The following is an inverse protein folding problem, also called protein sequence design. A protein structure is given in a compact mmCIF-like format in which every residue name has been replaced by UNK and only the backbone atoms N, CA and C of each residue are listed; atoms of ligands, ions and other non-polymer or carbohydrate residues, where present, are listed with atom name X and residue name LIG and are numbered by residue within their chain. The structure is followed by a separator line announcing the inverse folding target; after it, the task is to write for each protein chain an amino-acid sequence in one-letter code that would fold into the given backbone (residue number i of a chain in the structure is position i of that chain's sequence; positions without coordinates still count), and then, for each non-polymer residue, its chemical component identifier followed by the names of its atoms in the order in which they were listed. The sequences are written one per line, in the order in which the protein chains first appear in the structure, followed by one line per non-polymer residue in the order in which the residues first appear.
data_IF_948708724890
#
_entry.id   IF_948708724890
#
_cell.length_a   1.000
_cell.length_b   1.000
_cell.length_c   1.000
_cell.angle_alpha   90.00
_cell.angle_beta   90.00
_cell.angle_gamma   90.00
#
_symmetry.space_group_name_H-M   'P 1'
#
loop_
_entity.id
_entity.type
_entity.pdbx_description
1 polymer ?
#
# COMPACT_ATOMS: atom_id res chain seq x y z
N UNK A 1 -11.84 -7.32 -5.64
CA UNK A 1 -10.70 -8.31 -5.40
C UNK A 1 -9.52 -7.59 -5.51
N UNK A 2 -9.28 -6.54 -6.75
CA UNK A 2 -8.34 -6.22 -7.66
C UNK A 2 -7.40 -5.18 -6.74
N UNK A 3 -8.33 -3.93 -5.85
CA UNK A 3 -7.29 -2.79 -5.75
C UNK A 3 -6.90 -3.37 -4.02
N UNK A 4 -7.31 -4.14 -3.23
CA UNK A 4 -6.30 -4.62 -2.44
C UNK A 4 -4.94 -5.50 -2.70
N UNK A 5 -4.82 -6.13 -4.06
CA UNK A 5 -3.97 -6.60 -4.62
C UNK A 5 -2.90 -5.60 -5.04
N UNK A 6 -3.64 -4.46 -6.00
CA UNK A 6 -2.84 -3.66 -6.43
C UNK A 6 -2.41 -2.62 -4.84
N UNK A 7 -2.90 -2.40 -3.82
CA UNK A 7 -2.00 -2.45 -2.47
C UNK A 7 -1.05 -2.84 -2.25
N UNK A 8 -1.21 -4.00 -2.35
CA UNK A 8 0.07 -5.28 -2.18
C UNK A 8 1.43 -4.42 -3.14
N UNK A 9 0.87 -4.67 -4.58
CA UNK A 9 1.83 -4.39 -5.28
C UNK A 9 2.50 -3.41 -5.42
N UNK A 10 1.77 -2.27 -5.07
CA UNK A 10 2.35 -0.76 -5.03
C UNK A 10 3.42 -0.55 -3.29
N UNK A 11 3.11 -1.59 -2.34
CA UNK A 11 4.04 -1.52 -1.49
C UNK A 11 5.27 -2.78 -2.03
N UNK A 12 5.40 -3.61 -2.38
CA UNK A 12 6.22 -3.86 -3.28
C UNK A 12 7.44 -3.35 -3.71
N UNK A 13 6.52 -2.50 -4.81
CA UNK A 13 7.15 -1.40 -5.82
C UNK A 13 8.56 -0.11 -4.79
N UNK A 14 7.38 -0.01 -3.67
CA UNK A 14 8.07 1.18 -2.90
C UNK A 14 9.10 0.00 -1.58
N UNK A 15 9.27 -0.78 -1.62
CA UNK A 15 10.12 -1.79 -0.99
C UNK A 15 11.43 -2.39 -1.88
N UNK A 16 11.29 -1.78 -3.18
CA UNK A 16 11.81 -2.81 -3.88
C UNK A 16 11.95 -4.17 -4.04
N UNK A 17 10.95 -4.76 -4.42
CA UNK A 17 10.88 -6.05 -4.52
C UNK A 17 10.85 -6.93 -3.37
N UNK A 18 10.57 -6.37 -1.90
CA UNK A 18 10.79 -7.30 -0.32
C UNK A 18 9.11 -8.43 -0.62
N UNK A 19 9.56 -9.31 -0.03
CA UNK A 19 8.12 -10.12 0.14
C UNK A 19 7.04 -9.86 1.24
N UNK A 20 5.86 -9.72 0.72
CA UNK A 20 4.51 -9.26 1.50
C UNK A 20 4.56 -10.14 2.56
N UNK A 21 4.61 -9.95 4.28
CA UNK A 21 4.42 -10.80 4.85
C UNK A 21 5.54 -12.20 5.14
N UNK A 22 6.49 -11.81 4.81
CA UNK A 22 7.90 -12.28 4.64
C UNK A 22 8.10 -13.58 5.92
N UNK A 23 7.71 -12.99 7.06
CA UNK A 23 8.21 -13.13 8.25
C UNK A 23 7.06 -13.48 9.33
N UNK A 24 6.01 -13.87 8.58
CA UNK A 24 4.66 -14.15 9.01
C UNK A 24 4.51 -15.46 8.50
N UNK A 25 4.18 -16.58 9.78
CA UNK A 25 3.23 -17.63 8.78
C UNK A 25 2.39 -17.87 8.45
N UNK A 26 1.97 -18.77 7.07
CA UNK A 26 0.24 -18.34 6.27
C UNK A 26 -0.50 -18.79 7.19
N UNK A 27 0.44 -19.81 8.01
CA UNK A 27 -1.54 -19.95 9.31
C UNK A 27 -1.44 -19.04 10.18
N UNK A 28 -0.51 -17.95 10.14
CA UNK A 28 -1.15 -16.73 11.28
C UNK A 28 -1.24 -15.64 10.72
N UNK A 29 -1.23 -15.39 9.34
CA UNK A 29 -1.29 -14.08 8.29
C UNK A 29 -2.95 -14.15 8.53
N UNK A 30 -3.78 -14.97 8.40
CA UNK A 30 -5.38 -14.72 8.23
C UNK A 30 -5.71 -14.16 9.72
N UNK A 31 -5.29 -14.63 10.75
CA UNK A 31 -5.33 -14.08 12.16
C UNK A 31 -5.29 -12.45 12.10
N UNK A 32 -3.64 -12.29 11.68
CA UNK A 32 -3.62 -10.64 11.46
C UNK A 32 -3.88 -9.92 10.92
N UNK A 33 -4.57 -10.05 9.73
CA UNK A 33 -5.30 -9.86 8.75
C UNK A 33 -6.40 -9.51 9.32
N UNK A 34 -7.12 -10.03 10.22
CA UNK A 34 -8.53 -10.20 10.84
C UNK A 34 -8.36 -9.50 11.75
N UNK A 35 -7.37 -9.20 12.98
CA UNK A 35 -7.03 -7.98 13.75
C UNK A 35 -7.12 -6.49 13.39
N UNK A 36 -6.80 -6.53 11.95
CA UNK A 36 -6.33 -4.94 11.14
C UNK A 36 -5.09 -4.90 10.91
N UNK A 37 -3.65 -5.91 11.08
CA UNK A 37 -2.57 -5.84 10.60
C UNK A 37 -2.47 -5.32 9.59
N UNK A 38 -1.36 -5.08 9.10
CA UNK A 38 -1.18 -4.39 7.42
C UNK A 38 0.39 -4.53 7.19
N UNK A 39 0.33 -5.02 5.77
CA UNK A 39 2.30 -4.06 5.94
C UNK A 39 2.46 -2.92 6.03
N UNK A 40 3.81 -3.01 6.69
CA UNK A 40 4.15 -1.67 7.56
C UNK A 40 4.64 -0.28 6.05
N UNK A 41 4.42 0.77 6.49
CA UNK A 41 4.99 1.66 6.03
C UNK A 41 5.99 1.44 5.01
N UNK A 42 6.53 1.21 3.95
CA UNK A 42 7.80 1.34 2.94
C UNK A 42 8.72 2.75 3.69
N UNK A 43 10.13 2.51 3.85
CA UNK A 43 10.96 3.26 4.21
C UNK A 43 10.98 5.14 3.72
N UNK A 44 10.45 4.47 2.44
CA UNK A 44 11.13 5.41 1.17
C UNK A 44 9.95 6.61 0.82
N UNK A 45 8.45 5.71 1.34
CA UNK A 45 7.29 6.44 1.12
C UNK A 45 6.86 7.88 2.31
N UNK A 46 6.30 8.82 1.69
CA UNK A 46 5.27 9.64 2.75
C UNK A 46 4.28 8.76 3.54
N UNK A 47 3.57 9.33 4.53
CA UNK A 47 2.14 9.09 5.01
C UNK A 47 1.37 9.17 4.38
N UNK A 48 1.31 10.11 3.34
CA UNK A 48 0.51 10.37 2.21
C UNK A 48 0.22 9.09 1.23
N UNK A 49 1.30 8.63 0.39
CA UNK A 49 1.30 7.49 -0.19
C UNK A 49 0.90 6.09 0.40
N UNK A 50 1.53 6.20 2.03
CA UNK A 50 0.62 5.12 2.72
C UNK A 50 -0.84 4.77 2.96
N UNK A 51 -0.82 6.04 3.52
CA UNK A 51 -2.47 6.20 3.52
C UNK A 51 -3.28 5.51 2.00
N UNK A 52 -3.00 6.26 0.72
CA UNK A 52 -3.25 5.23 -0.44
C UNK A 52 -3.40 3.57 -0.11
N UNK A 53 -1.72 3.19 0.13
CA UNK A 53 -2.02 1.47 0.21
C UNK A 53 -2.96 1.32 1.59
N UNK A 54 -3.28 1.95 3.01
CA UNK A 54 -4.22 1.80 3.41
C UNK A 54 -5.46 1.12 3.57
N UNK A 55 -6.10 2.25 2.59
CA UNK A 55 -7.38 2.26 2.01
C UNK A 55 -7.47 1.41 0.58
N UNK A 56 -6.63 1.16 0.26
CA UNK A 56 -6.70 -0.37 -0.27
C UNK A 56 -7.18 -1.60 -0.03
N UNK A 57 -7.13 -1.71 1.41
CA UNK A 57 -7.06 -2.90 2.36
C UNK A 57 -7.74 -2.63 3.36
N UNK A 58 -8.93 -1.74 2.97
CA UNK A 58 -10.06 -1.50 4.11
C UNK A 58 -10.46 -2.89 3.51
N UNK A 59 -11.01 -3.45 4.88
CA UNK A 59 -12.02 -4.52 5.04
C UNK A 59 -13.09 -4.48 4.19
N UNK A 60 -13.96 -3.34 4.18
CA UNK A 60 -15.15 -3.55 3.55
C UNK A 60 -14.51 -2.63 2.15
N UNK A 61 -15.10 -3.31 0.99
CA UNK A 61 -14.41 -3.38 -0.54
C UNK A 61 -15.55 -1.72 -0.81
N UNK A 62 -16.23 -1.56 -0.68
CA UNK A 62 -17.24 -0.32 -1.01
C UNK A 62 -16.21 0.45 -0.63
N UNK A 63 -15.47 1.11 0.48
CA UNK A 63 -15.27 1.86 1.29
C UNK A 63 -13.60 1.96 0.62
N UNK A 64 -13.08 0.78 -0.26
CA UNK A 64 -11.98 0.99 -1.11
C UNK A 64 -12.05 2.07 -2.58
N UNK A 65 -10.68 2.73 -2.27
CA UNK A 65 -10.73 3.52 -3.70
C UNK A 65 -10.79 2.69 -5.04
N UNK A 66 -11.41 3.39 -5.88
CA UNK A 66 -12.04 3.13 -7.65
C UNK A 66 -10.45 3.26 -8.40
N UNK A 67 -10.07 2.44 -9.84
CA UNK A 67 -8.71 2.78 -10.35
C UNK A 67 -8.76 3.89 -10.58
N UNK A 68 -10.11 4.84 -10.90
CA UNK A 68 -10.24 6.33 -11.71
C UNK A 68 -9.62 6.67 -10.04
N UNK A 69 -10.31 7.28 -9.04
CA UNK A 69 -9.37 7.83 -8.01
C UNK A 69 -8.28 7.53 -7.78
N UNK A 70 -7.84 6.18 -7.72
CA UNK A 70 -6.50 5.42 -7.58
C UNK A 70 -5.72 6.77 -8.57
N UNK A 71 -6.05 6.75 -9.70
CA UNK A 71 -5.47 7.54 -11.06
C UNK A 71 -4.87 8.67 -11.13
N UNK A 72 -5.97 9.22 -10.47
CA UNK A 72 -5.59 10.91 -10.35
C UNK A 72 -5.61 11.13 -9.41
N UNK A 73 -5.50 10.15 -7.93
CA UNK A 73 -3.87 10.60 -7.06
C UNK A 73 -2.80 10.45 -7.10
N UNK A 74 -2.50 9.70 -7.50
CA UNK A 74 -1.20 9.58 -8.29
C UNK A 74 -0.52 10.30 -9.60
N UNK A 75 -1.22 10.71 -10.49
CA UNK A 75 -0.87 11.43 -11.60
C UNK A 75 -0.94 13.33 -10.45
N UNK A 76 -1.58 13.48 -9.76
CA UNK A 76 -1.21 14.27 -8.76
C UNK A 76 0.12 14.03 -7.96
N UNK A 77 0.29 13.20 -6.95
CA UNK A 77 1.69 13.04 -6.65
C UNK A 77 2.21 12.99 -7.07
N UNK A 78 2.42 12.31 -8.93
CA UNK A 78 3.53 12.65 -9.33
C UNK A 78 4.16 13.84 -10.04
N UNK A 79 3.43 14.86 -10.09
CA UNK A 79 3.97 16.35 -9.74
C UNK A 79 4.94 16.88 -9.37
N UNK A 80 4.72 16.39 -8.44
CA UNK A 80 6.01 16.80 -7.22
C UNK A 80 6.48 15.36 -6.19
N UNK A 81 7.15 14.59 -6.83
CA UNK A 81 8.00 13.10 -6.70
C UNK A 81 8.50 13.10 -5.30
N UNK A 82 9.51 14.05 -5.27
CA UNK A 82 10.05 14.32 -4.38
C UNK A 82 9.53 14.44 -2.50
N UNK A 83 8.21 15.35 -3.13
CA UNK A 83 7.29 15.47 -1.77
C UNK A 83 6.45 14.53 -1.53
N UNK A 84 6.48 13.32 -2.19
CA UNK A 84 5.80 11.79 -1.59
C UNK A 84 6.59 10.84 -1.65
N UNK A 85 7.99 10.37 -2.11
CA UNK A 85 8.47 9.62 -2.13
C UNK A 85 10.20 10.18 -1.62
N UNK A 86 11.03 10.05 -0.16
CA UNK A 86 12.14 10.10 -0.17
C UNK A 86 13.01 8.78 -0.31
N UNK A 87 14.18 9.02 -1.59
CA UNK A 87 14.88 7.72 -2.13
C UNK A 87 16.19 8.67 -2.18
N UNK A 88 17.08 8.18 -0.84
CA UNK A 88 18.38 8.75 -0.68
C UNK A 88 18.97 7.47 -1.73
N UNK A 89 19.77 8.59 -2.72
CA UNK A 89 20.69 8.30 -3.98
C UNK A 89 22.34 8.01 -3.11
#
# INVERSE_FOLDING_TARGET
TNIHTLGVTIWEICTFGNHPYENIPIQSLVDQLERGERLAQPSICTIDVYMVMIKCWLVDAYSRPSFDELTEIFVHMARDPGRYLVIQV
#
